data_IF_217363514246
#
_entry.id   IF_217363514246
#
_cell.length_a   1.000
_cell.length_b   1.000
_cell.length_c   1.000
_cell.angle_alpha   90.00
_cell.angle_beta   90.00
_cell.angle_gamma   90.00
#
_symmetry.space_group_name_H-M   'P 1'
#
loop_
_entity.id
_entity.type
_entity.pdbx_description
1 polymer ?
#
# COMPACT_ATOMS: atom_id res chain seq x y z
N UNK A 1 13.38 29.65 -51.23
CA UNK A 1 12.69 28.77 -51.45
C UNK A 1 12.78 27.89 -49.76
N UNK A 2 11.86 28.25 -49.38
CA UNK A 2 11.43 27.49 -48.06
C UNK A 2 12.01 28.51 -46.65
N UNK A 3 11.46 28.41 -45.14
CA UNK A 3 10.03 28.01 -44.94
C UNK A 3 9.23 28.99 -44.45
N UNK A 4 8.10 28.73 -45.65
CA UNK A 4 6.66 29.48 -44.80
C UNK A 4 5.91 28.07 -43.66
N UNK A 5 6.40 28.66 -42.34
CA UNK A 5 6.60 28.28 -40.59
C UNK A 5 6.07 29.43 -39.95
N UNK A 6 5.32 30.47 -40.43
CA UNK A 6 4.47 31.42 -39.64
C UNK A 6 3.16 30.47 -39.43
N UNK A 7 3.04 30.13 -37.82
CA UNK A 7 1.80 29.86 -37.47
C UNK A 7 1.13 28.37 -37.45
N UNK A 8 1.75 27.15 -37.63
CA UNK A 8 1.01 26.01 -37.09
C UNK A 8 0.37 26.28 -35.92
N UNK A 9 -1.01 26.45 -35.12
CA UNK A 9 -1.01 26.90 -33.51
C UNK A 9 -0.95 25.90 -32.90
N UNK A 10 -0.67 25.93 -31.49
CA UNK A 10 -0.17 25.46 -30.40
C UNK A 10 -1.38 23.95 -30.11
N UNK A 11 -2.27 24.80 -30.70
CA UNK A 11 -3.56 23.94 -30.73
C UNK A 11 -3.54 22.46 -31.25
N UNK A 12 -3.10 22.64 -32.90
CA UNK A 12 -2.92 21.12 -33.61
C UNK A 12 -1.57 19.64 -33.38
N UNK A 13 -1.00 20.31 -32.27
CA UNK A 13 0.12 19.48 -31.77
C UNK A 13 -0.50 19.19 -30.47
N UNK A 14 -1.33 19.61 -30.08
CA UNK A 14 -1.64 19.12 -28.81
C UNK A 14 -2.81 17.87 -28.88
N UNK A 15 -3.54 18.16 -30.28
CA UNK A 15 -4.80 17.09 -30.38
C UNK A 15 -4.10 15.48 -31.04
N UNK A 16 -2.71 15.65 -31.45
CA UNK A 16 -2.02 14.43 -32.00
C UNK A 16 -1.53 13.37 -30.54
N UNK A 17 -1.19 14.18 -29.28
CA UNK A 17 -0.39 13.31 -28.17
C UNK A 17 -1.60 12.67 -27.83
N UNK A 18 -2.92 12.59 -27.49
CA UNK A 18 -4.26 12.59 -27.51
C UNK A 18 -4.69 10.77 -27.21
N UNK A 19 -4.42 10.87 -28.69
CA UNK A 19 -4.85 9.63 -29.52
C UNK A 19 -3.96 8.06 -29.30
N UNK A 20 -2.69 7.86 -28.91
CA UNK A 20 -1.59 7.21 -28.76
C UNK A 20 -1.36 7.18 -27.11
N UNK A 21 -2.29 6.43 -25.81
CA UNK A 21 -1.98 5.46 -25.85
C UNK A 21 -2.68 4.93 -24.90
N UNK A 22 -3.73 3.58 -24.99
CA UNK A 22 -4.00 2.57 -24.08
C UNK A 22 -3.76 1.29 -24.58
N UNK A 23 -2.70 0.85 -24.62
CA UNK A 23 -1.71 -0.43 -24.95
C UNK A 23 -1.44 -0.91 -23.64
N UNK A 24 -1.27 -0.07 -22.45
CA UNK A 24 -0.31 -0.25 -21.07
C UNK A 24 -1.90 -0.20 -20.12
N UNK A 25 -2.92 -1.07 -20.22
CA UNK A 25 -3.21 -1.77 -19.11
C UNK A 25 -3.94 -3.29 -19.10
N UNK A 26 -2.30 -3.65 -19.28
CA UNK A 26 -1.85 -4.47 -18.06
C UNK A 26 -1.06 -4.31 -16.58
N UNK A 27 -2.05 -4.01 -15.87
CA UNK A 27 -1.34 -3.56 -14.42
C UNK A 27 -0.89 -5.35 -14.32
N UNK A 28 0.34 -5.93 -14.19
CA UNK A 28 0.38 -7.14 -13.43
C UNK A 28 0.02 -6.61 -12.14
N UNK A 29 -1.01 -7.91 -11.96
CA UNK A 29 -1.48 -8.65 -10.79
C UNK A 29 -0.91 -9.08 -9.96
N UNK A 30 0.31 -8.30 -9.69
CA UNK A 30 2.00 -8.89 -8.79
C UNK A 30 2.51 -7.50 -8.37
N UNK A 31 2.02 -6.15 -7.87
CA UNK A 31 2.73 -5.40 -7.46
C UNK A 31 2.54 -5.26 -6.06
N UNK A 32 3.57 -5.53 -5.15
CA UNK A 32 2.81 -5.60 -3.57
C UNK A 32 2.64 -4.18 -2.99
N UNK A 33 1.02 -3.57 -3.38
CA UNK A 33 0.75 -2.41 -2.17
C UNK A 33 -0.29 -3.30 -1.39
N UNK A 34 -0.12 -4.77 -1.05
CA UNK A 34 -1.15 -5.18 0.08
C UNK A 34 -1.03 -5.12 1.34
N UNK A 35 -0.04 -4.02 1.81
CA UNK A 35 0.05 -3.65 3.39
C UNK A 35 -0.77 -2.93 3.77
N UNK A 36 -1.79 -2.19 3.68
CA UNK A 36 -2.76 -1.14 3.47
C UNK A 36 -4.32 -1.61 3.85
N UNK A 37 -4.76 -2.57 3.44
CA UNK A 37 -6.36 -2.91 3.35
C UNK A 37 -6.66 -4.09 4.54
N UNK A 38 -5.81 -5.00 4.28
CA UNK A 38 -6.43 -5.89 5.53
C UNK A 38 -6.26 -5.44 7.10
N UNK A 39 -7.53 -5.48 7.45
CA UNK A 39 -7.87 -5.67 8.88
C UNK A 39 -9.11 -6.65 8.99
N UNK A 40 -9.04 -6.61 10.47
CA UNK A 40 -10.15 -7.00 11.27
C UNK A 40 -10.87 -6.31 12.34
N UNK A 41 -12.00 -6.53 12.78
CA UNK A 41 -12.80 -6.12 13.99
C UNK A 41 -12.84 -7.37 15.01
N UNK A 42 -12.26 -6.63 15.90
CA UNK A 42 -12.17 -7.06 17.52
C UNK A 42 -13.72 -7.22 17.73
N UNK A 43 -13.73 -8.10 18.97
CA UNK A 43 -14.83 -8.22 19.79
C UNK A 43 -15.25 -6.97 20.06
N UNK A 44 -14.11 -6.00 20.65
CA UNK A 44 -14.89 -5.01 20.97
C UNK A 44 -15.22 -3.74 19.54
N UNK A 45 -15.79 -4.31 18.45
CA UNK A 45 -15.82 -3.26 17.51
C UNK A 45 -14.96 -2.60 16.79
N UNK A 46 -13.60 -2.58 17.10
CA UNK A 46 -12.37 -2.09 16.65
C UNK A 46 -11.60 -2.44 15.30
N UNK A 47 -12.05 -1.69 14.03
CA UNK A 47 -11.54 -2.34 12.95
C UNK A 47 -9.43 -1.85 13.10
N UNK A 48 -9.27 -3.10 13.66
CA UNK A 48 -8.14 -3.33 13.30
C UNK A 48 -6.49 -4.11 12.77
N UNK A 49 -5.62 -3.62 12.07
CA UNK A 49 -4.69 -3.81 11.11
C UNK A 49 -4.30 -5.60 11.36
N UNK A 50 -4.22 -6.12 10.60
CA UNK A 50 -3.57 -7.26 10.65
C UNK A 50 -1.86 -7.21 11.13
N UNK A 51 -1.46 -8.62 11.66
CA UNK A 51 0.22 -8.03 11.76
C UNK A 51 1.15 -8.09 10.52
N UNK A 52 1.57 -7.55 10.56
CA UNK A 52 2.87 -6.59 9.52
C UNK A 52 4.08 -6.81 9.42
N UNK A 53 5.10 -7.67 8.65
CA UNK A 53 5.98 -7.17 8.47
C UNK A 53 6.81 -5.92 7.78
N UNK A 54 7.80 -4.99 8.99
CA UNK A 54 8.01 -3.69 8.45
C UNK A 54 9.83 -3.92 8.88
N UNK A 55 10.45 -2.99 7.87
CA UNK A 55 12.24 -2.84 8.43
C UNK A 55 12.06 -2.18 9.90
N UNK A 56 11.47 -1.69 10.63
CA UNK A 56 11.32 -0.23 11.46
C UNK A 56 9.72 -0.82 12.47
N UNK A 57 9.89 -0.78 13.43
CA UNK A 57 8.59 -0.96 13.93
C UNK A 57 7.82 0.75 14.33
N UNK A 58 6.27 0.30 13.56
CA UNK A 58 5.14 1.47 13.51
C UNK A 58 5.23 1.67 14.60
N UNK A 59 4.35 3.52 14.52
CA UNK A 59 4.58 3.93 15.74
C UNK A 59 3.34 3.39 16.19
N UNK A 60 2.09 2.76 15.40
CA UNK A 60 1.10 2.39 16.50
C UNK A 60 0.81 1.09 16.64
N UNK A 61 2.27 0.39 16.40
CA UNK A 61 1.89 -1.11 16.82
C UNK A 61 2.03 -1.29 18.43
N UNK A 62 1.56 -2.30 19.13
CA UNK A 62 1.45 -2.14 20.22
C UNK A 62 2.29 -3.70 20.65
N UNK A 63 2.22 -4.70 19.82
CA UNK A 63 3.45 -5.65 20.09
C UNK A 63 4.01 -6.15 19.28
N UNK A 64 5.21 -6.80 19.27
CA UNK A 64 6.10 -7.70 18.52
C UNK A 64 6.17 -9.26 18.50
N UNK A 65 5.59 -9.77 17.31
CA UNK A 65 5.63 -10.91 17.42
C UNK A 65 6.74 -12.12 16.73
N UNK A 66 6.90 -13.02 17.46
CA UNK A 66 8.29 -14.05 17.52
C UNK A 66 8.33 -14.47 15.61
N UNK A 67 7.65 -14.23 15.09
CA UNK A 67 8.01 -14.46 13.78
C UNK A 67 8.55 -13.34 12.70
N UNK A 68 8.86 -12.13 13.76
CA UNK A 68 9.00 -10.71 13.28
C UNK A 68 7.92 -9.55 12.74
N UNK A 69 6.85 -10.24 12.57
CA UNK A 69 5.47 -8.86 12.25
C UNK A 69 5.25 -8.16 13.41
N UNK A 70 4.49 -7.21 13.20
CA UNK A 70 4.11 -5.87 14.11
C UNK A 70 2.55 -5.92 14.21
N UNK A 71 2.20 -6.49 15.53
CA UNK A 71 0.95 -6.40 15.91
C UNK A 71 -0.03 -5.21 16.35
N UNK A 72 -1.03 -4.91 15.92
CA UNK A 72 -1.99 -3.51 16.30
C UNK A 72 -2.78 -4.51 17.29
N UNK A 73 -2.91 -5.46 17.56
CA UNK A 73 -4.03 -5.90 18.68
C UNK A 73 -4.18 -4.82 19.92
N UNK A 74 -4.92 -4.44 20.38
CA UNK A 74 -5.67 -4.02 21.69
C UNK A 74 -5.92 -4.69 22.43
N UNK A 75 -5.88 -6.02 22.68
CA UNK A 75 -6.09 -7.12 23.71
C UNK A 75 -4.70 -7.74 23.87
N UNK A 76 -4.34 -8.35 24.91
CA UNK A 76 -3.27 -9.58 25.44
C UNK A 76 -3.28 -10.40 24.76
N UNK A 77 -4.84 -11.13 24.73
CA UNK A 77 -5.45 -12.49 25.03
C UNK A 77 -5.19 -13.02 23.51
N UNK A 78 -4.55 -14.10 22.58
CA UNK A 78 -4.63 -14.06 21.60
C UNK A 78 -3.58 -13.60 20.65
N UNK A 79 -2.85 -12.12 21.38
CA UNK A 79 -2.06 -11.82 20.19
C UNK A 79 -0.77 -12.67 20.07
N UNK A 80 -0.79 -12.49 18.34
CA UNK A 80 0.50 -13.34 17.77
C UNK A 80 -0.23 -14.70 18.03
N UNK A 81 -0.66 -15.36 18.43
CA UNK A 81 -0.80 -16.69 18.42
C UNK A 81 -0.77 -17.82 17.51
N UNK A 82 -0.84 -17.40 16.42
CA UNK A 82 -0.19 -17.36 14.91
C UNK A 82 0.91 -17.62 14.11
N UNK A 83 1.24 -16.47 15.30
CA UNK A 83 2.80 -16.11 14.96
C UNK A 83 3.67 -15.76 15.57
N UNK A 84 3.31 -17.46 16.49
CA UNK A 84 4.22 -18.23 17.43
C UNK A 84 4.50 -17.27 19.28
N UNK A 85 3.54 -16.28 19.16
CA UNK A 85 3.27 -15.80 20.72
C UNK A 85 4.02 -14.77 20.35
N UNK A 86 4.22 -13.56 21.41
CA UNK A 86 4.67 -12.40 21.81
C UNK A 86 5.76 -12.41 21.82
N UNK A 87 6.75 -11.58 21.43
CA UNK A 87 8.00 -11.15 22.06
C UNK A 87 8.34 -10.21 22.45
N UNK A 88 8.07 -9.02 22.60
CA UNK A 88 7.69 -7.86 23.08
C UNK A 88 6.61 -7.38 23.39
N UNK A 89 5.92 -6.63 24.11
CA UNK A 89 4.97 -5.49 24.29
C UNK A 89 5.26 -3.99 24.08
N UNK A 90 4.62 -3.41 23.55
CA UNK A 90 4.79 -2.05 23.46
C UNK A 90 3.55 -0.95 24.18
N UNK A 91 4.61 -0.17 24.99
CA UNK A 91 3.28 0.58 25.89
C UNK A 91 3.40 2.09 24.82
#
# INVERSE_FOLDING_TARGET
MLAAIKSIGLAALLAMALVWQPAMAKRVAGSTNLATEDSYINHDGQKIRRPMHAGRKPADATAHCRDGSYSFSAHHRGTCSHHGGVAEWYR
#
